data_IF_110171888507
#
_entry.id   IF_110171888507
#
_cell.length_a   1.000
_cell.length_b   1.000
_cell.length_c   1.000
_cell.angle_alpha   90.00
_cell.angle_beta   90.00
_cell.angle_gamma   90.00
#
_symmetry.space_group_name_H-M   'P 1'
#
loop_
_entity.id
_entity.type
_entity.pdbx_description
1 polymer ?
#
# COMPACT_ATOMS: atom_id res chain seq x y z
N UNK A 1 2.85 -70.74 -16.84
CA UNK A 1 0.83 -70.32 -16.23
C UNK A 1 1.17 -70.18 -14.37
N UNK A 2 1.12 -68.99 -14.27
CA UNK A 2 0.66 -68.03 -14.32
C UNK A 2 -0.70 -68.27 -13.36
N UNK A 3 -1.35 -68.03 -12.44
CA UNK A 3 -2.77 -68.20 -11.48
C UNK A 3 -2.55 -68.08 -9.71
N UNK A 4 -1.85 -66.43 -9.37
CA UNK A 4 -2.98 -65.52 -9.60
C UNK A 4 -2.86 -65.96 -7.62
N UNK A 5 -2.90 -64.61 -7.06
CA UNK A 5 -3.36 -64.13 -5.13
C UNK A 5 -4.17 -63.48 -5.70
N UNK A 6 -5.43 -63.94 -4.55
CA UNK A 6 -6.32 -63.53 -4.49
C UNK A 6 -6.25 -61.92 -3.15
N UNK A 7 -6.45 -60.73 -3.71
CA UNK A 7 -6.22 -59.92 -2.43
C UNK A 7 -7.94 -59.88 -1.42
N UNK A 8 -8.33 -59.56 -0.41
CA UNK A 8 -9.30 -59.27 -0.13
C UNK A 8 -9.22 -58.20 -0.05
N UNK A 9 -10.86 -57.44 -0.77
CA UNK A 9 -11.54 -56.09 -1.16
C UNK A 9 -11.88 -56.01 0.01
N UNK A 10 -11.34 -54.95 1.39
CA UNK A 10 -12.09 -54.93 2.20
C UNK A 10 -12.70 -53.51 2.14
N UNK A 11 -13.75 -52.97 2.76
CA UNK A 11 -15.10 -51.43 2.71
C UNK A 11 -14.07 -50.53 2.14
N UNK A 12 -14.52 -49.70 0.74
CA UNK A 12 -13.62 -48.69 0.30
C UNK A 12 -14.10 -47.53 1.25
N UNK A 13 -13.36 -46.90 2.03
CA UNK A 13 -13.70 -45.50 2.99
C UNK A 13 -14.17 -44.98 1.87
N UNK A 14 -15.38 -44.21 2.39
CA UNK A 14 -16.13 -43.09 2.16
C UNK A 14 -15.56 -41.52 2.34
N UNK A 15 -15.53 -40.32 1.46
CA UNK A 15 -14.92 -39.40 1.64
C UNK A 15 -14.93 -38.90 3.50
N UNK A 16 -16.67 -39.15 4.13
CA UNK A 16 -16.92 -38.80 5.36
C UNK A 16 -16.40 -39.60 6.37
N UNK A 17 -15.75 -40.71 6.15
CA UNK A 17 -15.13 -41.04 6.95
C UNK A 17 -13.87 -40.23 7.22
N UNK A 18 -12.85 -39.50 6.25
CA UNK A 18 -11.62 -39.28 6.62
C UNK A 18 -11.82 -37.74 7.47
N UNK A 19 -13.26 -37.40 7.40
CA UNK A 19 -13.14 -36.06 7.72
C UNK A 19 -13.98 -35.80 9.54
N UNK A 20 -13.56 -36.82 10.14
CA UNK A 20 -14.14 -37.56 11.49
C UNK A 20 -13.60 -36.61 12.17
N UNK A 21 -13.43 -35.70 13.19
CA UNK A 21 -12.57 -35.23 13.50
C UNK A 21 -12.30 -36.75 15.04
N UNK A 22 -10.72 -37.31 15.67
CA UNK A 22 -10.95 -38.18 16.03
C UNK A 22 -11.37 -37.73 17.53
N UNK A 23 -11.77 -38.46 18.60
CA UNK A 23 -12.08 -37.86 19.90
C UNK A 23 -10.56 -37.79 21.01
N UNK A 24 -10.59 -36.99 21.04
CA UNK A 24 -9.38 -35.73 22.07
C UNK A 24 -8.68 -36.87 23.31
N UNK A 25 -8.11 -37.19 23.02
CA UNK A 25 -6.87 -38.06 24.51
C UNK A 25 -6.70 -36.86 24.87
N UNK A 26 -6.50 -36.84 26.51
CA UNK A 26 -6.12 -35.60 27.35
C UNK A 26 -4.29 -35.09 26.90
N UNK A 27 -3.72 -34.27 26.93
CA UNK A 27 -1.89 -33.70 26.52
C UNK A 27 -1.99 -33.93 28.10
N UNK A 28 -1.03 -34.67 28.50
CA UNK A 28 0.35 -34.94 29.66
C UNK A 28 0.76 -33.05 28.96
N UNK A 29 0.31 -32.33 30.59
CA UNK A 29 1.18 -31.11 30.71
C UNK A 29 2.53 -30.66 29.82
N UNK A 30 2.72 -29.77 29.23
CA UNK A 30 3.24 -28.53 29.65
C UNK A 30 2.47 -27.12 29.52
N UNK A 31 3.47 -26.24 30.40
CA UNK A 31 2.53 -24.69 30.49
C UNK A 31 2.32 -24.24 29.45
N UNK A 32 1.58 -24.08 29.20
CA UNK A 32 0.92 -22.88 28.53
C UNK A 32 0.39 -21.57 28.76
N UNK A 33 1.57 -20.76 28.15
CA UNK A 33 1.84 -19.04 28.37
C UNK A 33 0.85 -18.70 27.40
N UNK A 34 -0.53 -18.44 27.74
CA UNK A 34 -1.66 -17.73 26.76
C UNK A 34 -1.49 -15.60 26.87
N UNK A 35 -1.18 -15.87 24.96
CA UNK A 35 -1.50 -14.47 24.57
C UNK A 35 -2.46 -14.21 23.58
N UNK A 36 -3.38 -13.54 23.42
CA UNK A 36 -4.16 -13.36 22.21
C UNK A 36 -3.22 -12.74 21.11
N UNK A 37 -2.53 -13.46 20.38
CA UNK A 37 -2.67 -13.14 19.02
C UNK A 37 -3.76 -12.97 17.95
N UNK A 38 -4.03 -12.16 17.46
CA UNK A 38 -5.20 -12.05 16.41
C UNK A 38 -4.25 -12.98 15.67
N UNK A 39 -4.79 -14.11 14.91
CA UNK A 39 -4.22 -14.69 13.49
C UNK A 39 -5.04 -13.62 12.59
N UNK A 40 -3.88 -12.66 12.33
CA UNK A 40 -3.76 -12.60 10.56
C UNK A 40 -3.87 -13.93 10.17
N UNK A 41 -4.76 -14.11 8.86
CA UNK A 41 -4.29 -14.59 7.65
C UNK A 41 -3.20 -15.05 7.38
N UNK A 42 -2.29 -15.99 6.96
CA UNK A 42 -1.19 -16.92 6.63
C UNK A 42 -1.12 -16.37 5.33
N UNK A 43 -0.86 -15.00 4.65
CA UNK A 43 -0.99 -14.71 3.47
C UNK A 43 -0.39 -13.44 2.79
N UNK A 44 -0.16 -12.59 3.92
CA UNK A 44 0.14 -11.44 3.79
C UNK A 44 0.85 -10.57 5.17
N UNK A 45 2.52 -10.93 5.16
CA UNK A 45 3.15 -10.08 6.20
C UNK A 45 3.59 -8.91 5.71
N UNK A 46 3.02 -7.81 7.13
CA UNK A 46 3.81 -6.69 6.32
C UNK A 46 5.03 -6.82 6.53
N UNK A 47 5.55 -5.77 5.70
CA UNK A 47 7.42 -5.93 4.98
C UNK A 47 7.43 -4.47 4.44
N UNK A 48 8.94 -3.55 5.21
CA UNK A 48 9.46 -3.19 4.13
C UNK A 48 10.49 -3.29 3.21
N UNK A 49 10.55 -3.37 1.94
CA UNK A 49 11.21 -3.62 0.58
C UNK A 49 12.43 -2.56 0.88
N UNK A 50 13.71 -2.38 0.95
CA UNK A 50 14.55 -1.73 0.28
C UNK A 50 15.39 -2.67 -0.87
N UNK A 51 15.79 -2.10 -1.74
CA UNK A 51 16.04 -2.10 -3.54
C UNK A 51 17.58 -1.28 -3.40
N UNK A 52 18.33 -2.59 -3.20
CA UNK A 52 20.15 -1.75 -3.61
C UNK A 52 20.58 -2.34 -5.08
N UNK A 53 19.69 -2.16 -6.41
CA UNK A 53 20.13 -2.84 -7.03
C UNK A 53 20.78 -1.49 -7.84
N UNK A 54 21.04 -0.47 -7.44
CA UNK A 54 21.32 0.63 -8.05
C UNK A 54 22.88 1.41 -6.81
N UNK A 55 22.87 0.48 -6.16
CA UNK A 55 24.07 0.90 -4.80
C UNK A 55 25.45 0.29 -5.28
N UNK A 56 26.47 1.53 -5.39
CA UNK A 56 28.18 1.46 -5.88
C UNK A 56 28.84 0.64 -5.26
N UNK A 57 30.01 -0.41 -6.32
CA UNK A 57 30.35 -0.52 -5.59
C UNK A 57 30.89 -0.37 -3.83
N UNK A 58 31.55 1.06 -3.93
CA UNK A 58 32.05 0.85 -2.76
C UNK A 58 31.15 1.37 -1.36
N UNK A 59 29.71 1.52 -1.33
CA UNK A 59 28.34 1.70 -0.90
C UNK A 59 28.48 0.15 -0.59
N UNK A 60 28.33 -1.00 -1.04
CA UNK A 60 27.77 -2.22 -1.14
C UNK A 60 28.29 -2.85 0.42
N UNK A 61 29.25 -3.13 0.70
CA UNK A 61 29.17 -3.23 2.24
C UNK A 61 28.18 -2.61 3.36
N UNK A 62 27.36 -0.97 3.38
CA UNK A 62 26.70 -0.86 4.09
C UNK A 62 25.08 -1.22 3.31
N UNK A 63 24.83 -1.61 2.18
CA UNK A 63 23.73 -2.22 1.70
C UNK A 63 23.77 -3.44 1.93
N UNK A 64 24.46 -3.82 2.92
CA UNK A 64 24.72 -5.79 3.11
C UNK A 64 23.35 -5.64 4.34
N UNK A 65 22.59 -6.80 4.07
CA UNK A 65 21.29 -7.02 5.52
C UNK A 65 22.08 -7.05 6.64
N UNK A 66 23.34 -6.94 7.53
CA UNK A 66 23.48 -6.57 8.59
C UNK A 66 23.27 -5.50 8.61
N UNK A 67 23.99 -4.95 7.89
CA UNK A 67 24.68 -3.25 7.76
C UNK A 67 22.89 -2.49 7.87
N UNK A 68 21.90 -2.94 7.02
CA UNK A 68 20.98 -2.36 6.92
C UNK A 68 20.09 -2.86 8.23
N UNK A 69 20.25 -3.72 8.45
CA UNK A 69 19.72 -3.85 9.74
C UNK A 69 20.00 -3.07 11.32
N UNK A 70 21.38 -3.22 11.33
CA UNK A 70 21.88 -2.48 12.23
C UNK A 70 21.51 -1.01 12.37
N UNK A 71 20.88 -0.53 10.69
CA UNK A 71 21.34 1.21 10.47
C UNK A 71 19.54 1.52 11.34
N UNK A 72 18.97 0.93 10.99
CA UNK A 72 17.25 0.72 11.26
C UNK A 72 17.11 0.50 12.68
N UNK A 73 17.96 -0.48 13.21
CA UNK A 73 17.77 -0.84 14.51
C UNK A 73 18.03 0.25 15.48
N UNK A 74 19.01 1.39 15.16
CA UNK A 74 19.45 2.77 15.57
C UNK A 74 18.61 3.63 15.85
N UNK A 75 18.73 3.99 14.29
CA UNK A 75 17.61 4.41 14.27
C UNK A 75 15.68 4.86 14.96
N UNK A 76 15.39 3.16 14.94
CA UNK A 76 14.23 2.94 15.32
C UNK A 76 14.58 3.55 17.11
N UNK A 77 15.75 2.91 17.61
CA UNK A 77 16.18 2.84 19.16
C UNK A 77 16.02 4.14 19.55
N UNK A 78 16.27 5.36 18.83
CA UNK A 78 16.43 6.80 19.17
C UNK A 78 15.12 7.31 19.52
N UNK A 79 14.15 6.36 18.64
CA UNK A 79 13.02 7.00 19.01
C UNK A 79 12.12 6.51 20.11
N UNK A 80 11.22 7.63 20.77
CA UNK A 80 10.53 7.08 22.25
C UNK A 80 9.87 6.25 22.53
N UNK A 81 10.17 5.63 23.33
CA UNK A 81 9.01 4.40 23.59
C UNK A 81 9.83 2.99 22.31
N UNK A 82 10.89 3.27 21.98
CA UNK A 82 11.31 2.08 20.93
C UNK A 82 12.52 1.93 21.23
N UNK A 83 13.06 1.87 22.97
CA UNK A 83 14.68 1.53 23.31
C UNK A 83 14.93 0.18 22.93
N UNK A 84 14.07 -0.49 23.40
CA UNK A 84 14.71 -2.13 23.07
C UNK A 84 14.15 -2.65 21.87
N UNK A 85 13.45 -1.52 20.67
CA UNK A 85 13.09 -2.30 19.61
C UNK A 85 14.82 -3.25 18.91
N UNK A 86 13.90 -3.96 18.12
CA UNK A 86 14.61 -4.85 17.12
C UNK A 86 14.06 -5.19 15.76
N UNK A 87 14.02 -5.93 14.95
CA UNK A 87 13.65 -6.23 13.57
C UNK A 87 12.85 -7.99 13.65
N UNK A 88 11.78 -8.16 13.45
CA UNK A 88 11.56 -9.30 13.96
C UNK A 88 12.52 -9.83 12.69
N UNK A 89 12.43 -9.88 11.28
CA UNK A 89 13.03 -10.49 10.61
C UNK A 89 13.31 -9.69 9.78
N UNK A 90 15.02 -9.81 8.93
CA UNK A 90 15.55 -9.24 7.77
C UNK A 90 16.05 -10.19 7.02
N UNK A 91 15.58 -10.06 5.79
CA UNK A 91 16.50 -11.17 4.79
C UNK A 91 16.29 -10.83 3.29
N UNK A 92 17.16 -11.61 2.72
CA UNK A 92 17.13 -11.00 0.74
C UNK A 92 15.87 -11.69 0.44
N UNK A 93 15.23 -11.41 -0.49
CA UNK A 93 14.39 -12.09 -1.58
C UNK A 93 15.35 -13.21 -2.61
N UNK A 94 14.87 -14.37 -2.11
CA UNK A 94 15.03 -15.56 -2.95
C UNK A 94 14.51 -15.19 -4.56
N UNK A 95 14.25 -14.39 -4.89
CA UNK A 95 13.94 -14.44 -6.65
C UNK A 95 14.95 -12.93 -7.02
N UNK A 96 15.08 -12.22 -5.68
CA UNK A 96 16.13 -10.95 -6.18
C UNK A 96 17.12 -10.76 -5.00
N UNK A 97 18.04 -10.74 -5.18
CA UNK A 97 19.42 -11.10 -4.45
C UNK A 97 19.57 -9.19 -3.93
N UNK A 98 19.39 -8.27 -4.57
CA UNK A 98 19.19 -7.20 -4.81
C UNK A 98 18.10 -6.55 -3.72
N UNK A 99 17.07 -7.17 -3.35
CA UNK A 99 15.98 -6.74 -2.35
C UNK A 99 16.32 -7.46 -1.06
N UNK A 100 16.14 -6.57 0.14
CA UNK A 100 16.28 -6.87 1.44
C UNK A 100 14.92 -6.21 1.59
N UNK A 101 13.86 -7.74 2.26
CA UNK A 101 12.94 -7.72 3.35
C UNK A 101 12.88 -7.08 4.82
N UNK A 102 12.16 -6.54 5.09
CA UNK A 102 12.18 -6.43 7.02
C UNK A 102 10.35 -6.75 7.10
N UNK A 103 10.53 -7.70 7.76
CA UNK A 103 9.20 -8.28 8.43
C UNK A 103 8.84 -7.17 9.84
N UNK A 104 7.63 -6.54 9.61
CA UNK A 104 7.09 -5.72 10.78
C UNK A 104 5.73 -6.68 11.66
N UNK A 105 5.51 -6.46 12.48
CA UNK A 105 4.76 -7.08 13.28
C UNK A 105 2.92 -6.11 13.03
N UNK A 106 3.17 -5.25 12.96
CA UNK A 106 1.56 -4.47 12.65
C UNK A 106 1.85 -2.83 11.60
N UNK A 107 1.03 -2.45 11.29
CA UNK A 107 0.94 -1.49 10.21
C UNK A 107 1.82 0.21 10.84
N UNK A 108 1.62 -0.27 11.72
CA UNK A 108 2.01 1.56 13.01
C UNK A 108 3.53 0.95 12.86
N UNK A 109 4.24 -0.46 13.13
CA UNK A 109 5.55 -0.97 12.88
C UNK A 109 6.09 -0.61 11.36
N UNK A 110 5.78 -1.19 10.58
CA UNK A 110 5.53 -0.88 9.61
C UNK A 110 5.90 0.52 9.07
N UNK A 111 5.25 1.64 9.47
CA UNK A 111 5.34 2.95 9.10
C UNK A 111 6.34 3.70 9.59
N UNK A 112 6.73 3.21 10.74
CA UNK A 112 8.01 3.39 11.28
C UNK A 112 9.45 3.21 10.84
N UNK A 113 9.58 1.80 10.47
CA UNK A 113 10.14 0.68 9.65
C UNK A 113 10.91 1.97 8.70
N UNK A 114 9.42 1.63 7.47
CA UNK A 114 9.38 2.31 6.18
C UNK A 114 10.18 3.78 6.48
N UNK A 115 10.24 5.02 7.19
CA UNK A 115 10.73 6.45 7.75
C UNK A 115 11.87 5.92 8.32
N UNK A 116 12.35 5.42 9.53
CA UNK A 116 13.64 4.79 9.48
C UNK A 116 14.66 4.25 8.00
N UNK A 117 13.95 3.22 7.35
CA UNK A 117 14.86 2.75 6.28
C UNK A 117 14.89 3.68 5.10
N UNK A 118 14.00 4.85 5.37
CA UNK A 118 14.21 5.81 4.03
C UNK A 118 15.09 6.75 4.63
N UNK A 119 15.61 7.33 6.05
CA UNK A 119 16.67 8.15 6.62
C UNK A 119 17.66 7.26 6.58
N UNK A 120 17.77 5.78 6.63
CA UNK A 120 19.34 5.15 6.66
C UNK A 120 19.76 4.38 5.64
N UNK A 121 18.87 5.19 4.42
CA UNK A 121 18.86 4.72 3.10
C UNK A 121 20.16 4.96 2.54
N UNK A 122 21.22 4.46 2.43
CA UNK A 122 22.18 3.72 1.54
C UNK A 122 22.60 4.80 0.33
N UNK A 123 23.52 5.44 -0.32
CA UNK A 123 23.55 6.31 -1.51
C UNK A 123 23.06 4.99 -2.53
N UNK A 124 21.82 5.29 -3.22
CA UNK A 124 21.79 4.60 -4.91
C UNK A 124 20.41 3.29 -3.97
N UNK A 125 20.31 3.10 -2.78
CA UNK A 125 19.24 2.75 -2.49
C UNK A 125 18.25 3.09 -2.24
N UNK A 126 16.62 2.53 -2.57
CA UNK A 126 15.82 2.84 -2.63
C UNK A 126 14.66 2.23 -1.41
N UNK A 127 14.31 2.78 -0.51
CA UNK A 127 12.87 2.08 0.02
C UNK A 127 11.52 1.59 -1.08
N UNK A 128 11.46 0.51 -0.87
CA UNK A 128 10.25 0.51 -2.40
C UNK A 128 8.81 0.76 -1.13
N UNK A 129 7.55 1.75 -2.07
CA UNK A 129 6.95 2.47 -1.20
C UNK A 129 5.75 0.96 -1.31
N UNK A 130 4.84 1.38 -0.93
CA UNK A 130 3.09 0.61 -1.10
C UNK A 130 2.73 0.57 -2.68
N UNK A 131 3.02 -0.76 -3.06
CA UNK A 131 2.26 -1.22 -4.52
C UNK A 131 1.15 -0.39 -4.76
N UNK A 132 1.07 0.78 -5.26
CA UNK A 132 -0.28 1.43 -5.64
C UNK A 132 -0.49 0.92 -6.59
N UNK A 133 -2.02 0.21 -7.13
CA UNK A 133 -2.26 -0.21 -8.43
C UNK A 133 -3.40 0.85 -9.06
N UNK A 134 -2.94 1.53 -10.21
CA UNK A 134 -3.39 2.39 -10.93
C UNK A 134 -5.54 1.79 -10.97
N UNK A 135 -6.28 2.53 -10.11
CA UNK A 135 -7.73 2.48 -10.62
C UNK A 135 -8.27 3.22 -11.50
N UNK A 136 -8.95 3.11 -12.74
CA UNK A 136 -9.93 4.09 -13.55
C UNK A 136 -11.13 3.85 -12.78
N UNK A 137 -11.53 5.44 -12.70
CA UNK A 137 -13.14 5.82 -12.71
C UNK A 137 -13.57 6.45 -13.30
N UNK A 138 -14.52 5.85 -14.05
CA UNK A 138 -15.47 6.59 -14.65
C UNK A 138 -16.48 7.52 -14.04
N UNK A 139 -17.26 8.20 -15.06
CA UNK A 139 -18.29 8.96 -14.59
C UNK A 139 -17.93 9.90 -13.07
N UNK A 140 -16.96 10.17 -13.05
CA UNK A 140 -16.88 11.15 -11.62
C UNK A 140 -17.10 12.30 -11.76
N UNK A 141 -17.82 13.24 -10.50
CA UNK A 141 -18.45 14.33 -10.91
C UNK A 141 -16.57 15.60 -11.01
N UNK A 142 -17.02 15.82 -11.82
CA UNK A 142 -15.54 16.73 -11.80
C UNK A 142 -15.80 17.83 -10.77
N UNK A 143 -16.64 18.56 -10.97
CA UNK A 143 -16.72 19.84 -9.54
C UNK A 143 -16.65 19.31 -8.14
N UNK A 144 -16.47 18.06 -7.90
CA UNK A 144 -16.27 17.63 -6.41
C UNK A 144 -14.77 17.35 -6.77
N UNK A 145 -14.02 17.11 -7.61
CA UNK A 145 -12.62 16.53 -7.65
C UNK A 145 -11.50 17.36 -8.36
N UNK A 146 -12.21 18.30 -9.19
CA UNK A 146 -11.48 19.34 -10.04
C UNK A 146 -12.00 20.60 -9.31
N UNK A 147 -10.82 21.92 -9.74
CA UNK A 147 -10.94 23.80 -9.39
C UNK A 147 -11.57 23.73 -11.04
N UNK A 148 -12.07 25.48 -11.25
CA UNK A 148 -12.29 25.85 -12.88
C UNK A 148 -11.49 25.73 -13.66
N UNK A 149 -9.76 25.62 -13.14
CA UNK A 149 -9.02 25.40 -13.64
C UNK A 149 -8.15 23.88 -14.05
N UNK A 150 -8.89 23.00 -13.66
CA UNK A 150 -8.87 21.98 -13.95
C UNK A 150 -7.61 20.93 -12.80
N UNK A 151 -7.06 21.81 -12.25
CA UNK A 151 -6.41 21.11 -11.00
C UNK A 151 -6.91 20.52 -9.81
N UNK A 152 -6.58 19.48 -9.16
CA UNK A 152 -6.75 18.99 -8.23
C UNK A 152 -7.19 19.53 -6.97
N UNK A 153 -8.46 19.76 -6.39
CA UNK A 153 -9.03 20.73 -5.05
C UNK A 153 -8.13 19.99 -4.31
N UNK A 154 -7.56 20.76 -3.37
CA UNK A 154 -7.13 20.70 -1.84
C UNK A 154 -8.17 20.12 -1.05
N UNK A 155 -7.64 18.51 -0.33
CA UNK A 155 -8.48 18.04 0.37
C UNK A 155 -9.21 16.73 -0.69
N UNK A 156 -9.54 16.94 -1.62
CA UNK A 156 -9.69 15.51 -2.67
C UNK A 156 -9.52 14.86 -2.21
N UNK A 157 -7.82 14.51 -2.30
CA UNK A 157 -7.33 12.95 -1.77
C UNK A 157 -7.72 12.50 -0.55
N UNK A 158 -7.52 13.43 0.34
CA UNK A 158 -8.21 13.36 1.99
C UNK A 158 -9.84 12.45 1.95
N UNK A 159 -10.55 13.28 1.39
CA UNK A 159 -11.90 12.91 1.16
C UNK A 159 -12.37 11.68 0.82
N UNK A 160 -11.85 11.88 -0.57
CA UNK A 160 -11.51 10.28 -1.55
C UNK A 160 -11.47 8.61 -0.57
N UNK A 161 -10.20 9.30 -0.06
CA UNK A 161 -9.62 8.06 0.78
C UNK A 161 -10.79 7.56 1.98
N UNK A 162 -10.87 9.04 2.78
CA UNK A 162 -12.04 8.66 3.80
C UNK A 162 -13.01 8.24 3.82
N UNK A 163 -13.93 8.48 2.86
CA UNK A 163 -15.18 8.26 1.87
C UNK A 163 -14.92 7.06 1.68
N UNK A 164 -13.80 6.15 0.97
CA UNK A 164 -13.92 4.62 0.50
C UNK A 164 -13.11 4.25 1.11
N UNK A 165 -12.29 4.40 2.06
CA UNK A 165 -11.65 3.65 3.37
C UNK A 165 -10.28 2.59 2.59
N UNK A 166 -9.85 3.86 1.82
CA UNK A 166 -8.39 3.21 0.98
C UNK A 166 -7.33 4.20 0.91
N UNK A 167 -6.25 4.04 1.03
CA UNK A 167 -5.38 4.76 0.81
C UNK A 167 -4.71 5.63 -0.49
N UNK A 168 -4.91 6.45 -0.97
CA UNK A 168 -4.84 7.28 -2.05
C UNK A 168 -3.89 8.16 -2.41
N UNK A 169 -2.53 7.63 -2.90
CA UNK A 169 -1.06 8.28 -3.48
C UNK A 169 -1.08 9.20 -4.01
N UNK A 170 -1.83 9.52 -5.35
CA UNK A 170 -2.47 10.54 -6.20
C UNK A 170 -3.49 10.12 -6.97
N UNK A 171 -3.76 11.30 -8.13
CA UNK A 171 -5.03 11.30 -8.40
C UNK A 171 -4.58 12.09 -9.71
N UNK A 172 -4.70 11.31 -10.81
CA UNK A 172 -4.89 12.50 -12.21
C UNK A 172 -6.17 12.27 -12.78
N UNK A 173 -6.64 13.07 -13.51
CA UNK A 173 -8.10 13.77 -14.59
C UNK A 173 -7.73 13.12 -16.09
N UNK A 174 -8.10 12.21 -16.52
CA UNK A 174 -7.94 11.43 -17.50
C UNK A 174 -8.86 12.54 -18.75
N UNK A 175 -9.92 13.19 -18.46
CA UNK A 175 -11.22 14.18 -19.66
C UNK A 175 -9.97 15.21 -19.61
N UNK A 176 -10.42 15.46 -21.51
CA UNK A 176 -9.44 16.36 -21.64
C UNK A 176 -10.81 18.07 -21.20
N UNK A 177 -9.32 19.22 -20.57
CA UNK A 177 -10.68 19.44 -20.42
C UNK A 177 -11.40 20.19 -21.59
N UNK A 178 -12.87 20.38 -21.19
CA UNK A 178 -13.55 20.77 -22.12
C UNK A 178 -13.76 22.55 -22.58
N UNK A 179 -12.46 22.87 -23.99
CA UNK A 179 -12.82 24.17 -24.10
C UNK A 179 -13.83 24.43 -24.43
N UNK A 180 -15.43 23.80 -24.43
CA UNK A 180 -16.33 24.14 -24.93
C UNK A 180 -17.04 25.18 -23.79
N UNK A 181 -16.48 24.99 -22.74
CA UNK A 181 -17.42 25.70 -21.52
C UNK A 181 -16.40 26.80 -21.32
N UNK A 182 -14.84 26.90 -21.56
CA UNK A 182 -14.62 28.91 -21.76
C UNK A 182 -15.24 29.38 -22.70
N UNK A 183 -15.40 28.78 -24.27
CA UNK A 183 -16.14 29.10 -25.06
C UNK A 183 -17.45 29.67 -25.00
N UNK A 184 -17.85 28.81 -23.96
CA UNK A 184 -19.52 29.18 -23.49
C UNK A 184 -19.71 30.60 -22.34
N UNK A 185 -19.06 30.62 -22.26
CA UNK A 185 -18.47 31.16 -20.77
C UNK A 185 -17.89 32.65 -21.24
N UNK A 186 -17.12 32.53 -22.51
CA UNK A 186 -16.94 33.83 -23.15
C UNK A 186 -18.11 34.17 -24.15
N UNK A 187 -18.79 33.29 -24.49
CA UNK A 187 -20.22 33.82 -25.36
C UNK A 187 -21.17 34.61 -24.61
N UNK A 188 -21.68 34.06 -23.27
CA UNK A 188 -21.94 34.30 -23.06
C UNK A 188 -21.68 35.87 -22.36
N UNK A 189 -20.44 36.67 -22.06
CA UNK A 189 -19.95 37.00 -21.81
C UNK A 189 -19.92 38.38 -22.57
N UNK A 190 -19.69 37.69 -23.56
CA UNK A 190 -19.97 39.07 -25.18
C UNK A 190 -21.42 39.26 -25.37
N UNK A 191 -22.00 37.95 -25.09
CA UNK A 191 -23.69 38.28 -25.00
C UNK A 191 -24.33 39.60 -24.58
N UNK A 192 -23.79 38.79 -22.97
CA UNK A 192 -24.30 40.24 -22.12
C UNK A 192 -23.31 41.80 -22.35
N UNK A 193 -22.52 41.53 -22.69
CA UNK A 193 -21.94 43.07 -23.38
C UNK A 193 -22.88 43.80 -24.56
N UNK A 194 -23.43 42.88 -25.71
CA UNK A 194 -24.50 43.14 -26.54
C UNK A 194 -25.89 43.93 -25.92
N UNK A 195 -26.37 43.48 -25.06
CA UNK A 195 -28.13 43.58 -24.37
C UNK A 195 -27.63 45.09 -23.06
N UNK A 196 -26.24 45.36 -23.17
CA UNK A 196 -26.20 46.38 -21.80
C UNK A 196 -25.85 47.68 -22.82
N UNK A 197 -27.28 48.78 -22.93
CA UNK A 197 -27.11 49.68 -23.23
C UNK A 197 -25.67 50.63 -22.55
N UNK A 198 -25.26 51.46 -22.97
CA UNK A 198 -24.16 52.28 -22.53
C UNK A 198 -24.34 53.66 -22.01
N UNK A 199 -24.58 53.75 -20.37
CA UNK A 199 -25.03 55.02 -19.78
C UNK A 199 -25.22 56.37 -20.57
N UNK A 200 -25.94 56.68 -21.34
CA UNK A 200 -26.17 57.88 -21.96
C UNK A 200 -25.96 59.39 -21.04
N UNK A 201 -24.81 60.05 -21.39
CA UNK A 201 -24.31 61.01 -20.72
C UNK A 201 -25.62 62.08 -20.93
N UNK A 202 -26.35 62.21 -19.39
CA UNK A 202 -26.88 63.47 -19.60
C UNK A 202 -26.18 64.67 -20.22
N UNK A 203 -26.10 65.36 -21.45
CA UNK A 203 -26.22 66.63 -21.81
C UNK A 203 -26.56 67.29 -21.12
N UNK A 204 -26.17 68.19 -19.69
CA UNK A 204 -26.35 69.41 -19.42
C UNK A 204 -26.38 70.58 -20.26
N UNK A 205 -27.03 71.86 -19.57
CA UNK A 205 -27.09 72.58 -20.40
C UNK A 205 -25.97 73.95 -20.77
#
# INVERSE_FOLDING_TARGET
MAGEATVPRGPRATFADIARPLPASPPTSVHSVSGPTKQHSAGESLHCTIDTSRVSESNKTKAQVGSIRQAIEVEMRAKSGQETWRCAAVARESRNADRVKIVCRDEAELQMVKEAAQKTAVEGSRVMRDQLYPVRVDNANRTAVLDAEGDILPGAIEALSAENRVTIGKISWLSKRSQSLLMQEAADMREMRQYWPPPQRLLSK
#
